data_IF_693357579304
#
_entry.id   IF_693357579304
#
_cell.length_a   1.000
_cell.length_b   1.000
_cell.length_c   1.000
_cell.angle_alpha   90.00
_cell.angle_beta   90.00
_cell.angle_gamma   90.00
#
_symmetry.space_group_name_H-M   'P 1'
#
loop_
_entity.id
_entity.type
_entity.pdbx_description
1 polymer ?
#
# COMPACT_ATOMS: atom_id res chain seq x y z
N UNK A 1 15.39 11.57 -2.58
CA UNK A 1 15.36 10.56 -1.63
C UNK A 1 16.40 9.87 -2.49
N UNK A 2 16.86 9.93 -3.62
CA UNK A 2 17.97 8.69 -4.97
C UNK A 2 17.24 7.68 -4.99
N UNK A 3 16.35 7.08 -4.00
CA UNK A 3 15.27 5.85 -4.70
C UNK A 3 14.47 5.68 -5.76
N UNK A 4 14.85 4.37 -6.68
CA UNK A 4 13.62 4.81 -7.51
C UNK A 4 12.05 4.43 -7.40
N UNK A 5 11.39 4.76 -7.98
CA UNK A 5 9.95 3.92 -7.70
C UNK A 5 9.71 3.34 -7.35
N UNK A 6 10.07 2.10 -7.89
CA UNK A 6 9.97 0.77 -7.64
C UNK A 6 10.65 0.14 -6.06
N UNK A 7 11.50 1.15 -5.86
CA UNK A 7 12.18 0.56 -4.68
C UNK A 7 11.53 1.00 -3.66
N UNK A 8 10.43 2.22 -3.72
CA UNK A 8 9.71 2.72 -2.77
C UNK A 8 8.59 2.30 -1.83
N UNK A 9 7.91 2.22 -1.30
CA UNK A 9 6.14 1.74 -0.98
C UNK A 9 5.31 2.60 -0.56
N UNK A 10 4.62 3.19 -0.97
CA UNK A 10 3.33 4.21 -0.24
C UNK A 10 2.49 2.98 0.68
N UNK A 11 2.16 3.47 2.03
CA UNK A 11 1.30 2.83 2.64
C UNK A 11 -0.11 3.81 3.21
N UNK A 12 -1.09 3.37 2.90
CA UNK A 12 -2.49 4.51 2.71
C UNK A 12 -3.67 4.03 3.31
N UNK A 13 -4.48 4.48 4.11
CA UNK A 13 -6.05 3.42 4.43
C UNK A 13 -7.08 3.98 3.24
N UNK A 14 -6.45 4.89 2.21
CA UNK A 14 -7.73 5.10 0.75
C UNK A 14 -6.87 4.62 -0.48
N UNK A 15 -8.12 4.14 -0.62
CA UNK A 15 -7.78 3.39 -2.16
C UNK A 15 -7.07 4.38 -3.20
N UNK A 16 -7.43 6.03 -3.26
CA UNK A 16 -6.96 6.58 -4.25
C UNK A 16 -5.60 6.85 -4.14
N UNK A 17 -5.38 6.61 -2.78
CA UNK A 17 -3.60 7.09 -2.41
C UNK A 17 -2.58 6.02 -3.45
N UNK A 18 -3.64 4.44 -3.25
CA UNK A 18 -2.66 3.58 -3.37
C UNK A 18 -2.99 3.15 -4.66
N UNK A 19 -3.84 3.44 -5.82
CA UNK A 19 -4.18 3.72 -7.09
C UNK A 19 -2.58 4.90 -7.41
N UNK A 20 -2.48 5.85 -6.93
CA UNK A 20 -2.03 6.64 -7.60
C UNK A 20 -0.43 5.81 -7.26
N UNK A 21 -0.07 5.30 -6.13
CA UNK A 21 0.96 5.27 -6.02
C UNK A 21 1.68 3.98 -7.00
N UNK A 22 1.11 3.46 -7.18
CA UNK A 22 0.90 2.50 -8.80
C UNK A 22 0.76 3.35 -10.35
N UNK A 23 -0.04 3.93 -10.15
CA UNK A 23 0.15 4.52 -11.37
C UNK A 23 1.68 5.65 -11.79
N UNK A 24 2.38 5.90 -10.18
CA UNK A 24 3.42 6.32 -10.36
C UNK A 24 4.44 5.86 -10.38
N UNK A 25 4.67 4.37 -10.20
CA UNK A 25 5.63 3.17 -10.41
C UNK A 25 6.11 2.62 -9.04
N UNK A 26 5.34 3.38 -8.14
CA UNK A 26 5.73 2.96 -6.79
C UNK A 26 4.68 1.46 -5.86
N UNK A 27 5.60 0.80 -5.00
CA UNK A 27 4.99 -0.60 -4.11
C UNK A 27 3.68 0.35 -3.55
N UNK A 28 3.04 -0.41 -2.96
CA UNK A 28 1.45 0.06 -2.40
C UNK A 28 0.87 -1.02 -1.51
N UNK A 29 0.86 -0.42 -0.59
CA UNK A 29 0.38 -1.33 0.64
C UNK A 29 -0.94 -0.73 0.92
N UNK A 30 -2.31 -0.97 1.59
CA UNK A 30 -3.68 -0.59 1.90
C UNK A 30 -3.40 -1.14 3.10
N UNK A 31 -3.91 0.11 4.34
CA UNK A 31 -4.34 -0.05 5.81
C UNK A 31 -5.85 -0.61 5.88
N UNK A 32 -6.91 -1.60 6.28
CA UNK A 32 -8.24 -1.72 6.40
C UNK A 32 -8.92 -1.34 7.35
N UNK A 33 -7.82 -1.17 8.63
CA UNK A 33 -8.30 -0.41 9.95
C UNK A 33 -9.71 -1.43 10.13
N UNK A 34 -10.07 -2.25 9.98
CA UNK A 34 -12.02 -2.76 10.07
C UNK A 34 -12.46 -2.72 9.29
N UNK A 35 -11.99 -1.69 8.46
CA UNK A 35 -13.35 -1.44 6.90
C UNK A 35 -12.94 -2.50 5.69
N UNK A 36 -14.30 -2.98 5.04
CA UNK A 36 -14.16 -3.58 3.88
C UNK A 36 -13.34 -3.14 3.10
N UNK A 37 -12.31 -3.64 2.40
CA UNK A 37 -11.33 -3.93 1.56
C UNK A 37 -11.63 -3.16 0.37
N UNK A 38 -12.88 -3.33 0.59
CA UNK A 38 -14.24 -2.68 -1.21
C UNK A 38 -14.01 -1.51 -1.51
N UNK A 39 -13.32 -0.38 -1.26
CA UNK A 39 -13.06 1.21 -1.80
C UNK A 39 -11.65 1.02 -2.02
N UNK A 40 -11.68 0.04 -3.46
CA UNK A 40 -10.39 0.40 -4.32
C UNK A 40 -10.95 0.75 -5.61
N UNK A 41 -9.51 1.94 -5.32
CA UNK A 41 -9.83 2.48 -6.75
C UNK A 41 -7.92 1.74 -7.92
N UNK A 42 -8.34 1.44 -8.59
CA UNK A 42 -7.40 0.60 -9.48
C UNK A 42 -7.17 -1.23 -9.01
N UNK A 43 -5.87 -1.01 -9.87
CA UNK A 43 -5.09 -2.33 -8.88
C UNK A 43 -5.45 -2.84 -8.02
N UNK A 44 -5.40 -4.17 -7.15
CA UNK A 44 -5.33 -4.31 -5.63
C UNK A 44 -3.68 -4.09 -5.66
N UNK A 45 -3.84 -3.34 -3.83
CA UNK A 45 -2.62 -3.21 -3.94
C UNK A 45 -1.66 -4.55 -3.02
N UNK A 46 -0.30 -4.68 -3.38
CA UNK A 46 0.64 -5.62 -3.60
C UNK A 46 0.51 -6.79 -1.98
N UNK A 47 0.16 -5.64 -0.75
CA UNK A 47 0.09 -6.08 0.21
C UNK A 47 -1.45 -5.73 1.41
N UNK A 48 -2.14 -6.28 1.61
CA UNK A 48 -3.04 -5.94 2.80
C UNK A 48 -2.85 -6.03 4.13
N UNK A 49 -2.63 -4.73 5.02
CA UNK A 49 -2.41 -5.22 6.40
C UNK A 49 -3.35 -4.49 6.79
N UNK A 50 -4.00 -5.05 8.11
CA UNK A 50 -4.57 -4.45 9.12
C UNK A 50 -4.61 -3.27 9.74
N UNK A 51 -2.67 -2.88 10.52
CA UNK A 51 -2.21 -1.39 10.79
C UNK A 51 -1.30 -1.37 10.28
N UNK A 52 -0.43 -0.21 10.09
CA UNK A 52 0.89 0.24 9.94
C UNK A 52 1.89 -0.56 10.70
N UNK A 53 1.93 -1.28 11.94
CA UNK A 53 2.79 -1.66 12.51
C UNK A 53 2.47 -3.56 12.95
N UNK A 54 1.66 -3.71 11.74
CA UNK A 54 1.65 -5.49 10.91
C UNK A 54 2.62 -5.59 9.75
N UNK A 55 2.94 -4.17 9.02
CA UNK A 55 3.89 -4.15 8.14
C UNK A 55 5.46 -5.14 8.12
N UNK A 56 6.11 -4.69 9.05
CA UNK A 56 7.15 -5.26 9.26
C UNK A 56 7.48 -7.00 8.98
N UNK A 57 5.97 -7.55 10.10
CA UNK A 57 6.10 -8.78 10.07
C UNK A 57 5.53 -9.38 8.46
N UNK A 58 5.26 -8.94 7.72
CA UNK A 58 4.80 -9.43 5.93
C UNK A 58 5.68 -8.34 5.44
N UNK A 59 6.82 -8.23 5.49
CA UNK A 59 7.59 -7.49 4.36
C UNK A 59 9.39 -8.68 4.76
N UNK A 60 8.99 -9.98 6.11
CA UNK A 60 10.08 -10.59 6.08
C UNK A 60 11.29 -10.37 7.34
N UNK A 61 10.90 -9.38 7.67
CA UNK A 61 12.00 -8.55 8.77
C UNK A 61 11.96 -8.94 9.97
#
# INVERSE_FOLDING_TARGET
MGAQPADCMLVAPDGWNTAGAQGAGLRSGFVARGRPAEVRAGAPPERDVPDPLALPDRLGA
#
